data_IF_297608759921
#
_entry.id   IF_297608759921
#
_cell.length_a   1.000
_cell.length_b   1.000
_cell.length_c   1.000
_cell.angle_alpha   90.00
_cell.angle_beta   90.00
_cell.angle_gamma   90.00
#
_symmetry.space_group_name_H-M   'P 1'
#
loop_
_entity.id
_entity.type
_entity.pdbx_description
1 polymer ?
#
# COMPACT_ATOMS: atom_id res chain seq x y z
N UNK A 1 2.40 -22.30 -18.74
CA UNK A 1 3.63 -21.96 -18.55
C UNK A 1 4.85 -21.84 -19.27
N UNK A 2 4.75 -23.11 -20.28
CA UNK A 2 5.96 -23.76 -21.21
C UNK A 2 6.34 -22.70 -22.12
N UNK A 3 5.57 -21.48 -23.00
CA UNK A 3 5.45 -21.15 -23.79
C UNK A 3 6.34 -19.66 -22.66
N UNK A 4 6.62 -19.27 -21.82
CA UNK A 4 6.88 -17.95 -21.10
C UNK A 4 8.54 -18.50 -20.24
N UNK A 5 8.70 -20.15 -20.07
CA UNK A 5 9.99 -20.24 -19.60
C UNK A 5 11.29 -19.53 -19.94
N UNK A 6 10.83 -18.94 -21.09
CA UNK A 6 11.87 -18.17 -21.77
C UNK A 6 12.19 -16.87 -20.76
N UNK A 7 11.00 -16.13 -20.51
CA UNK A 7 11.07 -15.25 -19.77
C UNK A 7 11.97 -15.16 -18.46
N UNK A 8 11.62 -16.08 -17.86
CA UNK A 8 12.55 -16.84 -16.75
C UNK A 8 13.95 -16.83 -17.05
N UNK A 9 14.46 -17.64 -18.09
CA UNK A 9 15.57 -18.08 -18.47
C UNK A 9 16.38 -16.77 -18.95
N UNK A 10 15.87 -15.45 -19.01
CA UNK A 10 16.53 -14.14 -19.60
C UNK A 10 16.63 -13.59 -18.23
N UNK A 11 15.95 -13.79 -17.02
CA UNK A 11 16.12 -13.19 -16.18
C UNK A 11 14.80 -12.17 -14.88
N UNK A 12 13.50 -13.20 -15.39
CA UNK A 12 12.53 -11.69 -15.19
C UNK A 12 12.78 -12.43 -13.69
N UNK A 13 11.89 -11.48 -12.94
CA UNK A 13 12.02 -11.29 -11.45
C UNK A 13 10.89 -11.63 -11.06
N UNK A 14 9.92 -11.69 -11.73
CA UNK A 14 8.33 -11.93 -11.44
C UNK A 14 7.21 -11.91 -12.83
N UNK A 15 5.88 -11.85 -12.72
CA UNK A 15 5.02 -11.91 -12.94
C UNK A 15 3.61 -11.15 -12.39
N UNK A 16 3.43 -9.97 -13.27
CA UNK A 16 2.00 -9.64 -13.06
C UNK A 16 0.40 -10.53 -14.18
N UNK A 17 -0.14 -11.49 -13.45
CA UNK A 17 -1.03 -12.21 -13.98
C UNK A 17 -2.28 -11.44 -13.75
N UNK A 18 -2.96 -10.88 -14.97
CA UNK A 18 -4.10 -10.00 -14.99
C UNK A 18 -5.00 -11.35 -15.14
N UNK A 19 -6.67 -10.71 -14.71
CA UNK A 19 -7.32 -11.72 -15.03
C UNK A 19 -7.58 -13.05 -14.41
N UNK A 20 -7.83 -14.17 -14.63
CA UNK A 20 -8.81 -15.55 -13.97
C UNK A 20 -9.71 -15.57 -13.12
N UNK A 21 -11.02 -14.48 -13.19
CA UNK A 21 -11.83 -14.18 -12.75
C UNK A 21 -12.92 -14.12 -14.21
N UNK A 22 -12.78 -14.47 -14.96
CA UNK A 22 -13.94 -14.58 -16.12
C UNK A 22 -14.08 -16.01 -16.44
N UNK A 23 -15.48 -16.67 -16.02
CA UNK A 23 -15.95 -17.64 -15.80
C UNK A 23 -17.77 -16.97 -15.18
N UNK A 24 -18.45 -16.48 -16.30
CA UNK A 24 -19.20 -15.09 -15.99
C UNK A 24 -20.74 -16.21 -16.29
N UNK A 25 -20.41 -17.70 -16.87
CA UNK A 25 -21.63 -18.55 -17.66
C UNK A 25 -21.69 -19.53 -16.68
N UNK A 26 -22.84 -20.09 -15.88
CA UNK A 26 -23.24 -21.28 -15.42
C UNK A 26 -23.15 -22.24 -16.32
N UNK A 27 -23.11 -22.35 -17.75
CA UNK A 27 -23.92 -23.50 -18.40
C UNK A 27 -21.55 -23.60 -19.01
N UNK A 28 -21.21 -22.97 -18.58
CA UNK A 28 -19.47 -23.34 -18.80
C UNK A 28 -19.05 -24.95 -18.08
N UNK A 29 -18.73 -25.96 -18.80
CA UNK A 29 -17.84 -26.87 -18.47
C UNK A 29 -16.99 -27.19 -18.52
N UNK A 30 -16.11 -27.42 -17.46
CA UNK A 30 -15.01 -27.18 -16.82
C UNK A 30 -14.09 -28.85 -17.37
N UNK A 31 -13.27 -29.36 -18.49
CA UNK A 31 -12.92 -31.06 -18.63
C UNK A 31 -12.75 -31.60 -17.81
N UNK A 32 -13.01 -32.00 -16.74
CA UNK A 32 -12.91 -32.86 -15.05
C UNK A 32 -14.68 -32.79 -15.32
N UNK A 33 -15.49 -32.09 -16.24
CA UNK A 33 -17.32 -32.09 -15.42
C UNK A 33 -17.75 -31.06 -15.00
N UNK A 34 -16.99 -30.47 -14.19
CA UNK A 34 -17.57 -29.11 -13.26
C UNK A 34 -17.96 -28.30 -13.78
N UNK A 35 -19.17 -27.89 -13.23
CA UNK A 35 -20.19 -26.75 -14.00
C UNK A 35 -19.07 -25.29 -13.63
N UNK A 36 -19.65 -24.05 -14.53
CA UNK A 36 -19.24 -22.85 -13.98
C UNK A 36 -20.08 -22.27 -12.65
N UNK A 37 -21.39 -22.66 -12.73
CA UNK A 37 -21.57 -22.45 -10.91
C UNK A 37 -20.54 -23.38 -10.03
N UNK A 38 -19.95 -24.56 -10.15
CA UNK A 38 -19.44 -24.91 -9.29
C UNK A 38 -17.90 -24.54 -9.26
N UNK A 39 -17.55 -24.45 -10.20
CA UNK A 39 -16.24 -24.31 -10.23
C UNK A 39 -15.62 -23.01 -10.37
N UNK A 40 -16.20 -21.91 -10.73
CA UNK A 40 -15.56 -20.28 -11.52
C UNK A 40 -15.39 -19.83 -10.18
N UNK A 41 -15.12 -19.84 -8.65
CA UNK A 41 -14.26 -19.72 -7.75
C UNK A 41 -13.39 -20.34 -7.67
N UNK A 42 -13.03 -22.16 -7.64
CA UNK A 42 -12.03 -22.71 -7.61
C UNK A 42 -10.55 -21.90 -8.95
N UNK A 43 -10.95 -22.04 -10.45
CA UNK A 43 -10.62 -21.31 -11.53
C UNK A 43 -9.71 -20.28 -10.98
N UNK A 44 -10.14 -19.17 -10.13
CA UNK A 44 -9.65 -18.05 -9.95
C UNK A 44 -7.94 -18.63 -8.87
N UNK A 45 -8.60 -19.66 -8.35
CA UNK A 45 -7.30 -19.88 -7.51
C UNK A 45 -6.30 -20.70 -8.19
N UNK A 46 -7.37 -21.63 -9.12
CA UNK A 46 -6.29 -22.63 -10.24
C UNK A 46 -5.13 -21.71 -11.21
N UNK A 47 -5.74 -20.63 -11.58
CA UNK A 47 -5.36 -19.95 -12.20
C UNK A 47 -4.49 -19.24 -12.13
N UNK A 48 -3.71 -18.90 -10.90
CA UNK A 48 -2.99 -18.33 -9.45
C UNK A 48 -1.88 -19.40 -9.84
N UNK A 49 -2.74 -20.70 -9.31
CA UNK A 49 -1.68 -21.74 -8.57
C UNK A 49 -0.88 -22.03 -10.45
N UNK A 50 -1.50 -21.93 -11.31
CA UNK A 50 -0.61 -22.58 -12.69
C UNK A 50 0.31 -21.19 -12.99
N UNK A 51 0.21 -20.29 -12.11
CA UNK A 51 1.80 -19.51 -12.21
C UNK A 51 2.72 -19.86 -10.73
N UNK A 52 2.14 -19.77 -9.88
CA UNK A 52 2.64 -19.96 -8.33
C UNK A 52 3.80 -21.20 -8.50
N UNK A 53 3.38 -22.47 -9.18
CA UNK A 53 3.86 -23.58 -9.28
C UNK A 53 4.93 -23.98 -10.40
N UNK A 54 5.28 -23.15 -10.80
CA UNK A 54 6.37 -22.33 -11.60
C UNK A 54 7.23 -21.34 -11.78
N UNK A 55 7.13 -20.49 -10.65
CA UNK A 55 8.19 -19.47 -10.51
C UNK A 55 9.25 -20.09 -9.50
N UNK A 56 10.03 -19.40 -9.21
CA UNK A 56 11.23 -19.71 -8.11
C UNK A 56 10.82 -19.07 -7.00
N UNK A 57 11.85 -19.44 -5.65
CA UNK A 57 11.57 -19.11 -4.73
C UNK A 57 11.47 -17.55 -4.80
N UNK A 58 12.88 -17.03 -5.63
CA UNK A 58 13.63 -15.50 -5.95
C UNK A 58 12.50 -14.75 -6.79
N UNK A 59 11.40 -15.17 -7.35
CA UNK A 59 10.52 -14.49 -7.94
C UNK A 59 8.65 -14.19 -7.33
N UNK A 60 8.42 -13.30 -7.74
CA UNK A 60 7.55 -12.63 -7.22
C UNK A 60 6.27 -12.55 -8.40
N UNK A 61 5.00 -13.06 -7.74
CA UNK A 61 3.56 -13.34 -7.91
C UNK A 61 2.98 -12.00 -7.89
N UNK A 62 1.99 -11.13 -8.78
CA UNK A 62 1.33 -10.15 -8.60
C UNK A 62 -0.21 -10.48 -9.52
N UNK A 63 -0.97 -10.79 -8.97
CA UNK A 63 -2.22 -11.24 -9.02
C UNK A 63 -3.17 -10.64 -8.95
N UNK A 64 -4.30 -10.65 -9.87
CA UNK A 64 -5.72 -10.03 -9.86
C UNK A 64 -6.73 -11.34 -9.12
N UNK A 65 -6.66 -11.61 -9.93
CA UNK A 65 -7.83 -13.00 -9.03
C UNK A 65 -7.30 -13.69 -7.90
N UNK A 66 -8.12 -14.69 -7.14
CA UNK A 66 -8.06 -15.42 -5.94
C UNK A 66 -9.21 -15.95 -5.29
N UNK A 67 -9.04 -16.90 -4.38
CA UNK A 67 -10.36 -17.77 -3.46
C UNK A 67 -9.80 -18.04 -2.37
N UNK A 68 -9.94 -18.81 -2.11
CA UNK A 68 -9.65 -19.82 -1.02
C UNK A 68 -8.22 -20.39 -1.30
N UNK A 69 -7.40 -20.19 -0.34
CA UNK A 69 -5.83 -20.20 -0.59
C UNK A 69 -4.78 -18.92 -1.38
N UNK A 70 -5.71 -18.12 -1.43
CA UNK A 70 -4.80 -16.90 -2.16
C UNK A 70 -3.67 -15.92 -1.14
N UNK A 71 -4.37 -16.46 0.17
CA UNK A 71 -3.26 -16.23 1.02
C UNK A 71 -1.10 -16.47 0.89
N UNK A 72 -1.29 -17.08 0.34
CA UNK A 72 -0.55 -17.93 -0.70
C UNK A 72 0.07 -17.25 -1.44
N UNK A 73 -0.68 -16.02 -2.51
CA UNK A 73 -0.45 -15.09 -3.12
C UNK A 73 0.22 -13.94 -2.40
N UNK A 74 1.42 -13.51 -2.90
CA UNK A 74 1.88 -12.75 -2.28
C UNK A 74 1.61 -11.45 -2.52
N UNK A 75 1.24 -10.51 -3.64
CA UNK A 75 0.83 -9.12 -4.03
C UNK A 75 -0.22 -9.23 -5.26
N UNK A 76 -1.67 -9.15 -4.21
CA UNK A 76 -2.77 -8.47 -4.99
C UNK A 76 -3.34 -7.19 -5.28
N UNK A 77 -4.10 -6.79 -6.22
CA UNK A 77 -4.76 -5.63 -6.47
C UNK A 77 -5.84 -5.43 -7.21
N UNK A 78 -6.53 -4.38 -6.55
CA UNK A 78 -7.84 -3.78 -6.93
C UNK A 78 -8.43 -3.94 -7.93
N UNK A 79 -7.78 -4.30 -9.04
CA UNK A 79 -8.13 -4.82 -11.20
C UNK A 79 -8.66 -3.31 -11.06
N UNK A 80 -9.71 -3.25 -12.35
CA UNK A 80 -9.78 -2.25 -12.67
C UNK A 80 -11.20 -0.89 -12.62
N UNK A 81 -10.78 -0.70 -10.83
CA UNK A 81 -11.68 0.39 -10.16
C UNK A 81 -11.40 1.88 -11.66
N UNK A 82 -12.88 2.03 -11.13
CA UNK A 82 -13.22 3.92 -12.03
C UNK A 82 -12.39 4.90 -10.86
N UNK A 83 -12.15 6.13 -11.73
CA UNK A 83 -11.26 7.09 -11.25
C UNK A 83 -12.78 8.36 -10.56
N UNK A 84 -13.12 7.34 -9.53
CA UNK A 84 -13.90 8.14 -8.75
C UNK A 84 -13.64 8.53 -6.94
N UNK A 85 -14.01 9.24 -6.34
CA UNK A 85 -13.70 9.29 -4.65
C UNK A 85 -14.90 7.90 -3.93
N UNK A 86 -15.47 7.65 -4.53
CA UNK A 86 -16.42 6.37 -3.99
C UNK A 86 -15.49 5.25 -4.18
N UNK A 87 -15.15 4.64 -5.58
CA UNK A 87 -14.13 3.84 -6.15
C UNK A 87 -12.77 4.35 -5.15
N UNK A 88 -12.24 4.93 -4.64
CA UNK A 88 -10.97 5.46 -3.64
C UNK A 88 -11.03 4.75 -2.49
N UNK A 89 -12.59 4.84 -1.79
CA UNK A 89 -13.05 4.58 -0.33
C UNK A 89 -13.30 2.48 -0.75
N UNK A 90 -14.01 2.20 -1.42
CA UNK A 90 -14.01 0.96 -2.06
C UNK A 90 -12.64 0.03 -1.82
N UNK A 91 -11.99 1.20 -2.33
CA UNK A 91 -10.70 0.46 -2.74
C UNK A 91 -9.55 0.41 -1.23
N UNK A 92 -9.98 1.22 -0.78
CA UNK A 92 -9.29 1.22 0.81
C UNK A 92 -10.19 0.15 1.79
N UNK A 93 -11.69 0.10 1.50
CA UNK A 93 -12.74 -1.06 2.62
C UNK A 93 -12.03 -2.29 1.63
N UNK A 94 -11.81 -2.59 0.47
CA UNK A 94 -11.25 -4.09 -0.27
C UNK A 94 -9.79 -4.75 0.57
N UNK A 95 -9.32 -3.60 0.44
CA UNK A 95 -7.84 -3.36 1.02
C UNK A 95 -7.72 -4.12 2.64
N UNK A 96 -8.50 -3.20 3.50
CA UNK A 96 -8.70 -3.55 4.88
C UNK A 96 -9.32 -5.05 4.78
N UNK A 97 -10.28 -5.44 4.38
CA UNK A 97 -11.19 -7.24 4.30
C UNK A 97 -10.41 -8.02 3.31
N UNK A 98 -9.65 -7.43 2.69
CA UNK A 98 -8.45 -8.57 1.87
C UNK A 98 -7.39 -9.11 2.82
N UNK A 99 -6.90 -8.04 4.07
CA UNK A 99 -5.83 -8.09 5.20
C UNK A 99 -6.84 -9.14 6.45
N UNK A 100 -8.01 -8.54 6.15
CA UNK A 100 -8.79 -9.66 7.63
C UNK A 100 -8.60 -10.97 6.89
N UNK A 101 -8.94 -11.10 5.61
CA UNK A 101 -8.79 -12.65 5.24
C UNK A 101 -6.78 -13.38 4.81
N UNK A 102 -6.21 -12.81 5.39
CA UNK A 102 -4.67 -12.89 5.71
C UNK A 102 -3.84 -12.70 3.61
N UNK A 103 -4.08 -11.80 3.40
CA UNK A 103 -3.35 -11.32 1.92
C UNK A 103 -2.70 -9.90 2.57
N UNK A 104 -1.04 -10.56 2.36
CA UNK A 104 0.12 -9.55 2.91
C UNK A 104 0.46 -8.39 2.14
N UNK A 105 -0.03 -8.34 0.89
CA UNK A 105 0.32 -6.98 0.38
C UNK A 105 -0.56 -6.88 -0.84
N UNK A 106 -0.89 -5.37 -0.54
CA UNK A 106 -2.20 -5.06 -1.53
C UNK A 106 -1.50 -3.90 -2.25
N UNK A 107 -2.30 -3.89 -3.51
CA UNK A 107 -2.30 -2.73 -4.81
C UNK A 107 -3.33 -1.73 -5.33
N UNK A 108 -3.36 -1.11 -5.75
CA UNK A 108 -4.07 -0.45 -6.44
C UNK A 108 -3.72 0.64 -7.26
N UNK A 109 -4.54 0.73 -8.61
CA UNK A 109 -3.81 1.82 -9.55
C UNK A 109 -4.34 3.35 -8.89
N UNK A 110 -3.14 4.07 -8.74
CA UNK A 110 -2.79 5.54 -8.56
C UNK A 110 -4.37 5.68 -9.67
N UNK A 111 -5.21 7.08 -9.23
CA UNK A 111 -5.77 7.77 -10.11
C UNK A 111 -7.10 6.71 -10.42
N UNK A 112 -7.23 5.43 -10.30
CA UNK A 112 -8.33 4.57 -10.88
C UNK A 112 -7.84 4.06 -12.19
N UNK A 113 -7.96 2.98 -13.09
CA UNK A 113 -8.01 2.52 -14.02
C UNK A 113 -8.63 2.99 -15.19
N UNK A 114 -9.92 2.90 -14.87
CA UNK A 114 -11.05 3.46 -15.55
C UNK A 114 -11.69 4.43 -15.75
N UNK A 115 -12.58 4.81 -16.21
CA UNK A 115 -13.29 5.80 -16.31
C UNK A 115 -13.00 7.05 -16.84
N UNK A 116 -13.13 8.16 -16.28
CA UNK A 116 -13.14 9.75 -16.67
C UNK A 116 -11.74 9.59 -16.38
N UNK A 117 -11.17 10.79 -17.06
CA UNK A 117 -9.80 11.10 -16.25
C UNK A 117 -10.03 11.91 -14.72
N UNK A 118 -9.03 11.30 -14.17
CA UNK A 118 -9.35 11.81 -12.36
C UNK A 118 -8.74 12.89 -12.02
N UNK A 119 -9.59 13.96 -11.54
CA UNK A 119 -9.24 15.05 -11.00
C UNK A 119 -8.03 15.29 -10.61
N UNK A 120 -7.35 16.32 -10.66
CA UNK A 120 -5.89 16.38 -9.73
C UNK A 120 -6.32 16.18 -8.37
N UNK A 121 -7.20 16.56 -7.69
CA UNK A 121 -7.70 16.17 -6.43
C UNK A 121 -7.56 14.91 -5.86
N UNK A 122 -8.23 14.06 -6.76
CA UNK A 122 -8.43 12.56 -6.55
C UNK A 122 -7.11 12.21 -6.84
N UNK A 123 -6.30 12.21 -8.39
CA UNK A 123 -4.98 11.84 -8.39
C UNK A 123 -4.07 11.77 -7.16
N UNK A 124 -4.14 13.38 -6.67
CA UNK A 124 -3.25 13.43 -5.31
C UNK A 124 -3.31 12.67 -4.61
N UNK A 125 -4.84 12.32 -3.90
CA UNK A 125 -5.42 11.69 -2.50
C UNK A 125 -5.00 10.26 -2.75
N UNK A 126 -5.29 9.61 -3.80
CA UNK A 126 -4.80 8.52 -4.72
C UNK A 126 -3.23 8.17 -4.12
N UNK A 127 -2.43 8.97 -4.45
CA UNK A 127 -0.72 8.83 -4.50
C UNK A 127 -0.89 9.19 -3.12
N UNK A 128 -1.24 9.99 -2.56
CA UNK A 128 -1.15 10.16 -0.92
C UNK A 128 -1.32 8.80 -0.48
N UNK A 129 -2.42 8.41 -0.51
CA UNK A 129 -2.75 6.61 -0.27
C UNK A 129 -1.71 5.83 -0.28
N UNK A 130 -1.00 5.71 -1.49
CA UNK A 130 -0.67 4.87 -2.23
C UNK A 130 1.21 4.74 -1.20
N UNK A 131 1.77 5.88 -1.38
CA UNK A 131 2.95 6.05 -0.34
C UNK A 131 2.52 5.36 0.71
N UNK A 132 1.47 4.98 1.87
CA UNK A 132 1.55 4.30 3.00
C UNK A 132 1.32 3.37 2.42
N UNK A 133 0.77 2.52 1.43
CA UNK A 133 0.76 1.11 0.68
C UNK A 133 1.72 -0.16 0.63
N UNK A 134 1.14 -1.23 0.86
CA UNK A 134 2.25 -2.20 0.46
C UNK A 134 2.92 -2.39 -0.82
N UNK A 135 2.40 -1.65 -2.05
CA UNK A 135 2.73 -1.62 -3.23
C UNK A 135 2.02 -0.07 -3.35
N UNK A 136 3.24 0.68 -4.60
CA UNK A 136 2.92 1.82 -5.11
C UNK A 136 2.83 1.45 -6.15
N UNK A 137 1.65 1.83 -7.65
CA UNK A 137 1.90 1.91 -8.62
C UNK A 137 1.03 2.68 -9.30
N UNK A 138 1.35 3.11 -10.60
CA UNK A 138 0.27 3.81 -11.79
C UNK A 138 -0.18 2.47 -12.63
N UNK A 139 -1.21 2.64 -13.07
CA UNK A 139 -1.55 1.99 -14.18
C UNK A 139 -3.01 2.55 -15.00
N UNK A 140 -3.43 2.51 -16.14
CA UNK A 140 -4.27 2.52 -16.38
C UNK A 140 -4.44 1.67 -18.02
N UNK A 141 -5.96 2.27 -18.23
CA UNK A 141 -6.12 1.49 -20.21
C UNK A 141 -4.98 1.70 -20.91
N UNK A 142 -5.08 0.70 -21.89
CA UNK A 142 -4.10 0.84 -22.96
C UNK A 142 -4.62 1.65 -24.12
N UNK A 143 -3.43 2.20 -24.46
CA UNK A 143 -3.74 3.30 -25.87
C UNK A 143 -5.11 2.60 -26.80
N UNK A 144 -6.01 3.22 -27.06
CA UNK A 144 -7.27 3.75 -27.53
C UNK A 144 -8.66 2.76 -27.11
N UNK A 145 -8.35 3.17 -25.36
CA UNK A 145 -9.46 2.77 -24.28
C UNK A 145 -9.89 4.76 -24.48
N UNK A 146 -11.12 4.77 -23.32
CA UNK A 146 -11.79 6.15 -23.24
C UNK A 146 -10.81 7.29 -22.75
N UNK A 147 -9.89 7.00 -22.67
CA UNK A 147 -8.50 8.30 -22.12
C UNK A 147 -8.09 8.94 -23.28
N UNK A 148 -7.80 7.89 -24.28
CA UNK A 148 -7.16 9.13 -25.55
C UNK A 148 -8.33 10.02 -26.34
N UNK A 149 -9.16 10.01 -25.52
CA UNK A 149 -9.79 11.02 -25.90
C UNK A 149 -10.37 12.04 -25.03
N UNK A 150 -9.53 11.78 -23.44
CA UNK A 150 -10.38 13.13 -23.10
C UNK A 150 -8.56 13.39 -22.54
N UNK A 151 -7.88 12.86 -23.11
CA UNK A 151 -6.58 13.34 -23.39
C UNK A 151 -5.97 14.20 -24.34
N UNK A 152 -5.89 14.51 -24.83
CA UNK A 152 -5.22 15.07 -26.47
C UNK A 152 -3.80 15.21 -26.00
N UNK A 153 -3.37 14.57 -27.01
CA UNK A 153 -1.56 14.98 -26.96
C UNK A 153 -1.18 14.04 -26.29
N UNK A 154 -1.34 12.86 -25.20
CA UNK A 154 -0.94 11.95 -25.36
C UNK A 154 -0.71 10.93 -26.14
N UNK A 155 0.23 10.46 -26.27
CA UNK A 155 0.92 9.16 -26.95
C UNK A 155 0.22 7.94 -27.11
N UNK A 156 -0.51 7.16 -26.02
CA UNK A 156 -1.57 6.44 -25.49
C UNK A 156 -0.99 5.79 -24.53
N UNK A 157 0.51 5.73 -24.74
CA UNK A 157 1.23 5.21 -23.34
C UNK A 157 1.24 5.88 -22.29
N UNK A 158 0.14 5.33 -20.90
CA UNK A 158 0.35 5.28 -19.53
C UNK A 158 -0.44 7.02 -19.08
N UNK A 159 -1.62 7.31 -19.96
CA UNK A 159 -2.33 8.64 -19.80
C UNK A 159 -2.64 8.99 -18.66
N UNK A 160 -2.82 7.86 -17.94
CA UNK A 160 -2.68 8.56 -16.00
C UNK A 160 -1.40 8.76 -15.31
N UNK A 161 -0.56 9.36 -16.47
CA UNK A 161 0.92 9.48 -15.59
C UNK A 161 0.60 10.87 -15.21
N UNK A 162 1.38 11.33 -14.40
CA UNK A 162 1.37 12.98 -13.28
C UNK A 162 1.67 13.33 -14.60
N UNK A 163 2.43 13.13 -15.73
CA UNK A 163 2.63 14.32 -16.40
C UNK A 163 1.31 14.67 -17.46
N UNK A 164 0.93 13.38 -17.78
CA UNK A 164 -0.09 13.50 -18.82
C UNK A 164 -1.43 13.84 -17.68
N UNK A 165 -1.36 14.13 -16.59
CA UNK A 165 -2.45 14.32 -16.33
C UNK A 165 -2.11 16.22 -15.85
N UNK A 166 -1.11 16.38 -15.28
CA UNK A 166 -0.62 17.72 -15.44
C UNK A 166 -0.98 18.37 -16.66
N UNK A 167 -0.76 17.76 -17.64
CA UNK A 167 -0.98 18.24 -19.42
C UNK A 167 -2.17 18.69 -19.59
N UNK A 168 -2.95 17.71 -18.98
CA UNK A 168 -4.60 17.76 -19.50
C UNK A 168 -5.35 18.82 -18.80
N UNK A 169 -4.47 18.98 -17.49
CA UNK A 169 -5.51 19.96 -16.82
C UNK A 169 -4.61 21.63 -16.78
N UNK A 170 -3.48 21.74 -17.72
CA UNK A 170 -2.80 22.64 -17.42
C UNK A 170 -2.13 23.45 -16.01
N UNK A 171 -1.87 22.13 -15.43
CA UNK A 171 -1.31 22.66 -14.27
C UNK A 171 0.24 22.11 -14.24
N UNK A 172 1.49 22.64 -14.49
CA UNK A 172 2.46 21.74 -14.52
C UNK A 172 2.97 21.80 -13.02
N UNK A 173 2.77 22.77 -12.34
CA UNK A 173 3.45 22.54 -10.84
C UNK A 173 2.91 21.30 -9.90
N UNK A 174 1.59 20.22 -10.70
CA UNK A 174 1.14 19.26 -10.24
C UNK A 174 2.64 18.27 -10.00
N UNK A 175 3.11 18.46 -11.69
CA UNK A 175 4.32 17.34 -11.44
C UNK A 175 5.20 17.32 -10.18
N UNK A 176 5.13 18.54 -9.58
CA UNK A 176 6.21 19.01 -8.30
C UNK A 176 5.80 18.44 -6.99
N UNK A 177 4.34 18.91 -6.82
CA UNK A 177 3.72 17.96 -6.00
C UNK A 177 3.95 16.43 -6.06
N UNK A 178 3.60 15.83 -7.43
CA UNK A 178 4.12 13.87 -6.99
C UNK A 178 4.99 13.72 -7.44
N UNK A 179 6.46 14.54 -7.59
CA UNK A 179 7.79 14.60 -6.82
C UNK A 179 8.02 14.07 -5.57
N UNK A 180 7.43 15.21 -5.05
CA UNK A 180 7.31 14.80 -3.48
C UNK A 180 6.53 13.72 -2.69
N UNK A 181 5.84 13.61 -3.36
CA UNK A 181 5.17 11.67 -2.83
C UNK A 181 5.94 10.89 -3.31
N UNK A 182 6.31 10.70 -4.23
CA UNK A 182 7.14 9.58 -4.64
C UNK A 182 9.08 9.65 -4.14
N UNK A 183 9.49 10.62 -3.83
CA UNK A 183 10.50 11.01 -3.20
C UNK A 183 10.38 10.64 -1.62
N UNK A 184 9.26 11.10 -1.47
CA UNK A 184 8.93 10.24 0.07
C UNK A 184 8.67 8.91 0.78
N UNK A 185 7.92 8.26 -1.11
CA UNK A 185 7.88 6.94 -0.75
C UNK A 185 9.10 6.46 -0.99
N UNK A 186 10.54 7.10 -1.99
CA UNK A 186 11.55 6.35 -1.92
C UNK A 186 12.16 6.16 -0.73
N UNK A 187 12.33 7.65 -0.07
CA UNK A 187 12.98 7.79 1.49
C UNK A 187 12.47 6.62 2.17
N UNK A 188 11.17 6.05 2.66
CA UNK A 188 10.66 5.31 3.14
C UNK A 188 10.54 3.82 2.86
N UNK A 189 11.28 3.56 2.06
CA UNK A 189 11.91 2.19 1.41
C UNK A 189 12.31 1.29 2.91
N UNK A 190 13.14 1.88 3.11
CA UNK A 190 13.62 1.10 4.67
C UNK A 190 12.70 0.37 5.13
N UNK A 191 11.80 1.33 5.86
CA UNK A 191 10.97 1.15 7.11
C UNK A 191 9.64 0.11 5.97
N UNK A 192 9.33 0.23 5.14
CA UNK A 192 8.65 -0.39 3.98
C UNK A 192 9.12 -1.58 3.83
N UNK A 193 10.39 -1.74 3.62
CA UNK A 193 11.18 -3.39 3.24
C UNK A 193 11.13 -4.25 4.75
N UNK A 194 11.24 -3.67 6.02
CA UNK A 194 11.21 -3.93 7.17
C UNK A 194 9.74 -4.54 7.60
N UNK A 195 9.18 -3.38 7.33
CA UNK A 195 7.67 -4.56 7.44
C UNK A 195 7.14 -5.40 6.32
N UNK A 196 7.58 -5.26 5.48
CA UNK A 196 7.20 -6.32 4.37
C UNK A 196 8.04 -7.81 4.88
N UNK A 197 9.47 -8.20 5.54
CA UNK A 197 10.08 -8.55 6.09
C UNK A 197 9.04 -9.22 7.53
N UNK A 198 8.23 -8.59 8.18
CA UNK A 198 7.98 -8.59 9.20
C UNK A 198 6.57 -9.35 9.01
N UNK A 199 6.08 -8.99 8.11
CA UNK A 199 4.82 -9.41 7.30
C UNK A 199 4.60 -10.38 6.80
N UNK A 200 5.87 -11.11 6.04
CA UNK A 200 5.88 -12.48 5.63
C UNK A 200 6.33 -13.19 7.14
N UNK A 201 7.22 -13.05 7.95
CA UNK A 201 7.89 -14.05 9.20
C UNK A 201 6.65 -13.84 9.96
N UNK A 202 5.44 -12.83 10.34
CA UNK A 202 4.63 -13.24 11.12
C UNK A 202 3.28 -13.61 10.83
N UNK A 203 3.31 -13.70 9.40
CA UNK A 203 1.74 -13.64 8.28
C UNK A 203 1.17 -12.57 9.03
N UNK A 204 1.57 -11.67 8.71
CA UNK A 204 0.66 -10.25 9.32
C UNK A 204 0.75 -9.21 8.27
N UNK A 205 -0.59 -9.45 7.35
CA UNK A 205 -0.77 -8.19 6.57
C UNK A 205 -0.11 -6.62 7.10
N UNK A 206 0.44 -6.30 5.79
CA UNK A 206 1.14 -4.49 6.14
C UNK A 206 0.10 -3.69 6.25
N UNK A 207 -0.82 -3.75 5.34
CA UNK A 207 -2.09 -2.62 5.60
C UNK A 207 -3.21 -3.74 6.62
N UNK A 208 -3.39 -2.48 7.60
CA UNK A 208 -4.54 -3.87 8.09
C UNK A 208 -5.45 -2.43 8.78
N UNK A 209 -7.07 -2.81 9.15
CA UNK A 209 -8.01 -2.19 9.93
C UNK A 209 -7.56 -2.53 11.38
N UNK A 210 -7.73 -1.29 12.04
CA UNK A 210 -7.13 -1.03 13.68
C UNK A 210 -8.01 -2.38 14.57
N UNK A 211 -9.00 -2.53 13.88
CA UNK A 211 -10.12 -3.97 15.15
C UNK A 211 -8.64 -4.89 14.66
N UNK A 212 -7.82 -4.87 13.92
CA UNK A 212 -6.62 -6.20 13.92
C UNK A 212 -5.83 -6.17 15.14
N UNK A 213 -5.27 -5.00 15.48
CA UNK A 213 -4.26 -5.25 16.81
C UNK A 213 -5.56 -4.45 17.95
N UNK A 214 -6.19 -3.84 17.45
CA UNK A 214 -6.74 -3.01 18.82
C UNK A 214 -8.64 -3.87 19.35
N UNK A 215 -8.71 -5.16 19.40
CA UNK A 215 -10.12 -5.53 19.25
C UNK A 215 -11.06 -5.23 20.59
N UNK A 216 -10.36 -4.94 21.32
CA UNK A 216 -11.11 -5.11 22.59
C UNK A 216 -11.36 -3.39 22.51
N UNK A 217 -11.42 -2.41 21.83
CA UNK A 217 -11.83 -1.01 21.61
C UNK A 217 -12.83 -1.30 20.45
N UNK A 218 -13.86 -0.57 21.54
CA UNK A 218 -15.34 -0.54 20.41
C UNK A 218 -15.27 0.34 19.63
N UNK A 219 -14.15 1.15 19.49
CA UNK A 219 -14.24 2.58 18.60
C UNK A 219 -13.87 2.15 17.23
N UNK A 220 -12.83 0.99 17.13
CA UNK A 220 -12.30 0.92 15.96
C UNK A 220 -12.60 -0.23 15.30
N UNK A 221 -14.17 -0.97 15.72
CA UNK A 221 -14.72 -1.94 15.41
C UNK A 221 -15.37 -2.12 13.73
N UNK A 222 -16.06 -0.51 13.61
CA UNK A 222 -16.47 -0.52 12.30
C UNK A 222 -15.30 0.86 11.68
N UNK A 223 -14.49 0.34 11.98
CA UNK A 223 -13.50 1.90 11.23
C UNK A 223 -13.21 1.78 9.98
N UNK A 224 -13.20 1.99 8.61
CA UNK A 224 -13.14 1.08 7.64
C UNK A 224 -12.44 2.09 6.82
N UNK A 225 -11.93 3.58 7.33
CA UNK A 225 -10.89 4.35 6.77
C UNK A 225 -9.72 4.84 6.87
N UNK A 226 -9.94 4.41 8.33
CA UNK A 226 -8.04 3.96 8.45
C UNK A 226 -7.37 2.97 9.09
N UNK A 227 -6.43 2.99 8.92
CA UNK A 227 -5.70 1.78 8.90
C UNK A 227 -4.18 1.57 9.57
N UNK A 228 -3.72 0.43 10.01
CA UNK A 228 -1.83 0.66 10.38
C UNK A 228 -1.56 0.22 9.19
N UNK A 229 -0.25 1.11 8.84
CA UNK A 229 0.47 0.58 8.04
C UNK A 229 1.92 -0.14 8.65
N UNK A 230 2.25 -1.10 8.65
CA UNK A 230 3.37 -1.87 9.69
C UNK A 230 3.01 -1.95 10.92
N UNK A 231 3.74 -1.82 11.92
CA UNK A 231 3.24 -1.86 13.30
C UNK A 231 3.54 -0.38 13.84
N UNK A 232 4.24 0.49 13.19
CA UNK A 232 4.17 2.03 13.45
C UNK A 232 3.42 2.90 13.04
N UNK A 233 2.70 2.64 11.96
CA UNK A 233 2.41 4.18 11.42
C UNK A 233 0.55 3.85 11.49
N UNK A 234 0.12 4.69 11.34
CA UNK A 234 -1.59 4.73 11.32
C UNK A 234 -1.47 5.78 10.41
N UNK A 235 -2.14 5.09 9.36
CA UNK A 235 -3.05 6.19 8.17
C UNK A 235 -4.44 6.50 8.06
N UNK A 236 -4.85 8.17 8.14
CA UNK A 236 -6.11 8.23 7.87
C UNK A 236 -6.29 8.92 6.59
N UNK A 237 -6.58 8.16 5.73
CA UNK A 237 -6.37 8.90 4.09
C UNK A 237 -7.64 9.87 4.17
N UNK A 238 -7.63 11.58 3.51
CA UNK A 238 -8.92 12.61 2.76
C UNK A 238 -9.17 11.58 1.16
N UNK A 239 -10.33 11.12 1.57
CA UNK A 239 -10.88 10.90 0.38
C UNK A 239 -12.52 11.17 -0.08
N UNK A 240 -12.79 12.92 0.56
CA UNK A 240 -13.68 13.41 0.16
C UNK A 240 -12.80 14.53 -0.88
N UNK A 241 -13.56 15.21 -2.07
CA UNK A 241 -13.10 15.97 -2.62
C UNK A 241 -13.17 17.10 -2.11
N UNK A 242 -11.85 18.25 -2.47
CA UNK A 242 -11.26 19.32 -1.40
C UNK A 242 -11.00 19.46 -0.08
N UNK A 243 -11.38 18.00 0.61
CA UNK A 243 -11.09 17.90 2.02
C UNK A 243 -9.43 18.45 2.50
N UNK A 244 -9.69 19.30 3.12
CA UNK A 244 -8.46 19.46 4.21
C UNK A 244 -8.24 19.26 5.35
N UNK A 245 -8.96 18.55 5.93
CA UNK A 245 -8.97 17.78 7.17
C UNK A 245 -10.33 16.89 7.80
N UNK A 246 -10.01 15.90 8.64
CA UNK A 246 -10.58 14.90 9.11
C UNK A 246 -10.98 14.30 10.67
N UNK A 247 -12.03 13.91 11.41
CA UNK A 247 -11.75 13.60 12.32
C UNK A 247 -10.89 11.80 12.05
N UNK A 248 -10.01 11.60 12.41
CA UNK A 248 -9.08 10.32 13.42
C UNK A 248 -9.02 10.23 14.61
N UNK A 249 -9.33 8.79 14.51
CA UNK A 249 -9.14 8.24 16.38
C UNK A 249 -7.90 7.51 16.45
N UNK A 250 -7.59 7.93 16.97
CA UNK A 250 -5.97 7.14 17.71
C UNK A 250 -6.62 6.10 18.91
N UNK A 251 -6.12 5.01 18.69
CA UNK A 251 -6.08 3.83 19.41
C UNK A 251 -5.01 4.35 20.59
N UNK A 252 -5.50 3.16 22.35
CA UNK A 252 -4.27 3.36 23.35
C UNK A 252 -3.39 3.70 23.00
N UNK A 253 -2.17 4.46 23.60
CA UNK A 253 -1.10 4.73 23.93
C UNK A 253 -0.98 6.44 23.18
N UNK A 254 0.52 6.73 23.03
CA UNK A 254 0.91 8.19 22.60
C UNK A 254 1.50 8.10 21.15
N UNK A 255 0.58 9.12 20.43
CA UNK A 255 0.81 8.83 18.48
C UNK A 255 1.59 10.66 18.49
N UNK A 256 2.52 10.35 17.58
CA UNK A 256 3.16 11.49 17.19
C UNK A 256 2.63 11.67 15.56
N UNK A 257 2.50 12.77 14.99
CA UNK A 257 1.91 13.55 13.53
C UNK A 257 3.15 13.11 12.93
N UNK A 258 3.74 12.36 11.77
CA UNK A 258 4.42 11.89 10.60
C UNK A 258 5.32 13.29 10.02
N UNK A 259 4.40 14.38 10.31
CA UNK A 259 5.06 15.40 9.49
C UNK A 259 5.19 16.60 10.53
N UNK A 260 4.61 16.84 11.19
CA UNK A 260 4.88 18.04 12.38
C UNK A 260 5.57 17.72 13.44
N UNK A 261 5.69 16.51 13.95
CA UNK A 261 6.17 15.62 15.18
C UNK A 261 5.14 15.95 16.50
N UNK A 262 4.32 16.53 16.57
CA UNK A 262 3.24 16.87 17.56
C UNK A 262 2.45 16.01 18.14
N UNK A 263 2.49 15.90 19.34
CA UNK A 263 2.23 14.56 19.83
C UNK A 263 0.85 14.80 20.45
N UNK A 264 0.18 13.54 20.47
CA UNK A 264 -1.19 12.98 21.00
C UNK A 264 -1.40 12.30 21.61
N UNK A 265 -2.18 12.61 22.53
CA UNK A 265 -2.56 11.12 23.92
C UNK A 265 -3.42 9.96 22.68
N UNK A 266 -3.64 9.03 22.84
CA UNK A 266 -4.87 8.20 22.28
C UNK A 266 -6.49 8.04 23.22
N UNK A 267 -6.97 6.86 22.60
CA UNK A 267 -8.57 6.31 23.32
C UNK A 267 -9.09 8.29 23.07
N UNK A 268 -8.64 8.31 21.76
CA UNK A 268 -9.69 9.81 21.65
C UNK A 268 -9.96 10.03 19.92
N UNK A 269 -10.95 10.65 19.60
CA UNK A 269 -10.89 11.28 18.28
C UNK A 269 -10.60 12.43 18.37
N UNK A 270 -9.68 12.48 17.38
CA UNK A 270 -9.07 14.18 16.78
C UNK A 270 -9.60 14.52 15.42
N UNK A 271 -9.51 16.26 15.88
CA UNK A 271 -9.43 16.57 14.10
C UNK A 271 -8.03 16.37 13.46
N UNK A 272 -7.95 16.11 12.48
CA UNK A 272 -6.32 16.36 11.85
C UNK A 272 -6.36 17.63 11.51
N UNK A 273 -5.04 18.17 11.63
CA UNK A 273 -4.15 19.42 11.58
C UNK A 273 -4.45 19.55 9.56
N UNK A 274 -5.19 20.67 9.35
CA UNK A 274 -5.07 20.51 8.10
C UNK A 274 -4.10 21.51 7.44
N UNK A 275 -3.03 21.73 7.76
CA UNK A 275 -1.85 21.96 7.17
C UNK A 275 -1.22 20.70 6.93
N UNK A 276 -1.74 19.60 7.56
CA UNK A 276 -1.34 18.34 7.33
C UNK A 276 -1.84 17.50 6.25
N UNK A 277 -1.06 17.91 4.84
CA UNK A 277 -1.18 17.65 3.50
C UNK A 277 -2.06 15.72 3.38
N UNK A 278 -1.50 15.00 4.36
CA UNK A 278 -2.48 13.51 4.81
C UNK A 278 -1.92 13.22 6.42
N UNK A 279 -3.38 12.91 6.63
CA UNK A 279 -2.90 12.60 8.35
C UNK A 279 -2.05 11.21 8.68
N UNK A 280 -1.43 11.40 8.76
CA UNK A 280 -0.07 9.93 9.46
C UNK A 280 0.19 10.25 10.72
N UNK A 281 0.31 9.16 11.97
CA UNK A 281 0.62 9.40 13.18
C UNK A 281 1.71 7.95 13.16
N UNK A 282 2.07 8.30 14.08
CA UNK A 282 3.48 7.20 14.41
C UNK A 282 3.32 6.91 15.92
N UNK A 283 3.25 6.16 16.60
CA UNK A 283 3.31 5.09 17.54
C UNK A 283 4.50 5.42 18.47
N UNK A 284 4.22 6.05 19.90
CA UNK A 284 5.40 6.47 20.76
C UNK A 284 5.91 5.20 20.91
N UNK A 285 6.98 4.65 21.25
CA UNK A 285 7.98 3.38 21.29
C UNK A 285 8.76 2.49 20.48
N UNK A 286 8.24 3.12 19.20
CA UNK A 286 8.63 2.50 17.52
C UNK A 286 9.71 3.59 16.82
N UNK A 287 9.82 2.83 15.70
CA UNK A 287 10.86 3.47 14.84
C UNK A 287 10.62 3.57 13.50
N UNK A 288 10.82 4.96 13.01
CA UNK A 288 10.86 4.59 11.71
C UNK A 288 12.00 4.76 10.87
N UNK A 289 12.49 3.54 9.97
CA UNK A 289 13.33 3.74 8.77
C UNK A 289 13.48 4.85 7.72
N UNK A 290 14.44 5.66 7.30
CA UNK A 290 13.95 6.34 6.20
C UNK A 290 15.66 6.41 5.71
N UNK A 291 15.64 6.47 4.00
CA UNK A 291 16.78 6.91 3.67
C UNK A 291 16.72 8.31 2.65
N UNK A 292 17.42 9.25 3.66
CA UNK A 292 17.13 10.70 3.03
C UNK A 292 18.82 11.36 2.95
N UNK A 293 18.76 11.88 1.48
CA UNK A 293 19.89 12.67 1.01
C UNK A 293 21.32 11.38 1.30
N UNK A 294 20.96 10.45 0.70
CA UNK A 294 21.70 9.30 0.57
C UNK A 294 22.31 8.62 2.01
N UNK A 295 21.73 9.15 3.01
CA UNK A 295 22.22 8.22 4.54
C UNK A 295 20.84 7.79 5.17
N UNK A 296 20.92 6.61 5.97
CA UNK A 296 20.15 6.47 6.55
C UNK A 296 20.12 6.55 7.78
N UNK A 297 18.90 6.79 8.06
CA UNK A 297 18.12 7.56 9.18
C UNK A 297 17.03 6.38 10.14
N UNK A 298 17.22 6.45 11.13
CA UNK A 298 16.23 6.06 12.15
C UNK A 298 15.74 6.67 13.04
N UNK A 299 14.34 7.19 12.77
CA UNK A 299 13.46 8.17 13.56
C UNK A 299 13.07 7.38 15.05
N UNK A 300 13.44 7.75 16.17
CA UNK A 300 12.97 7.13 17.27
C UNK A 300 11.82 7.71 18.18
N UNK A 301 10.61 7.25 18.00
CA UNK A 301 9.35 7.99 18.28
C UNK A 301 9.08 7.78 19.75
N UNK A 302 9.07 9.10 20.69
CA UNK A 302 8.89 8.94 22.44
C UNK A 302 10.11 8.55 22.68
N UNK A 303 9.68 9.13 24.57
CA UNK A 303 10.88 9.22 25.43
C UNK A 303 11.60 7.70 25.71
N UNK A 304 11.11 6.57 25.53
CA UNK A 304 11.50 5.40 25.51
C UNK A 304 11.00 4.29 24.79
N UNK A 305 11.85 3.69 24.49
CA UNK A 305 11.16 2.27 23.52
C UNK A 305 12.03 1.12 23.15
N UNK A 306 11.55 0.19 22.35
CA UNK A 306 12.20 -0.71 22.09
C UNK A 306 12.05 -1.51 20.52
N UNK A 307 12.68 -1.13 19.40
CA UNK A 307 12.54 -1.65 18.48
C UNK A 307 13.36 -2.96 17.48
N UNK A 308 13.20 -3.35 16.52
CA UNK A 308 14.47 -4.40 16.25
C UNK A 308 14.56 -4.51 14.71
N UNK A 309 15.15 -4.08 14.02
CA UNK A 309 16.03 -3.76 12.63
C UNK A 309 16.19 -5.11 12.01
N UNK A 310 15.30 -5.64 10.96
CA UNK A 310 15.87 -6.75 10.89
C UNK A 310 16.91 -6.88 9.41
N UNK A 311 16.86 -5.77 8.59
CA UNK A 311 17.48 -5.56 7.63
C UNK A 311 18.65 -5.56 7.80
N UNK A 312 19.19 -5.16 9.12
CA UNK A 312 20.71 -4.71 10.00
C UNK A 312 21.27 -5.48 11.07
N UNK A 313 20.12 -6.37 11.59
CA UNK A 313 20.06 -7.37 12.51
C UNK A 313 20.37 -6.70 14.04
N UNK A 314 19.49 -5.63 14.19
CA UNK A 314 19.90 -4.88 15.38
C UNK A 314 19.03 -4.68 15.79
N UNK A 315 19.07 -4.91 17.35
CA UNK A 315 17.95 -4.45 18.49
C UNK A 315 18.21 -3.05 19.01
N UNK A 316 17.41 -2.04 18.89
CA UNK A 316 17.48 -0.57 19.41
C UNK A 316 16.37 -0.33 20.58
N UNK A 317 17.09 0.05 21.36
CA UNK A 317 16.20 0.35 22.97
C UNK A 317 16.87 1.48 23.32
N UNK A 318 15.84 3.08 23.63
CA UNK A 318 16.19 3.99 23.85
C UNK A 318 15.31 4.84 25.24
N UNK A 319 16.16 5.65 26.02
CA UNK A 319 15.38 5.88 27.02
C UNK A 319 16.10 7.33 27.38
N UNK A 320 15.20 8.61 26.95
CA UNK A 320 15.57 9.62 27.16
C UNK A 320 16.40 9.80 25.51
N UNK A 321 17.43 10.73 25.49
CA UNK A 321 18.39 10.44 24.61
C UNK A 321 19.65 9.66 24.57
N UNK A 322 19.71 8.35 25.36
CA UNK A 322 20.47 7.57 26.02
C UNK A 322 19.88 6.44 24.49
N UNK A 323 20.47 5.77 23.91
CA UNK A 323 20.58 4.77 22.48
C UNK A 323 21.34 3.86 23.34
N UNK A 324 21.03 2.34 22.96
CA UNK A 324 21.75 1.38 23.26
C UNK A 324 21.31 0.53 21.94
N UNK A 325 22.34 -0.20 20.80
CA UNK A 325 22.33 -0.66 20.10
C UNK A 325 23.15 -1.95 20.27
N UNK A 326 22.23 -3.26 19.90
CA UNK A 326 22.96 -4.75 20.15
C UNK A 326 22.60 -5.21 18.50
N UNK A 327 23.75 -5.60 18.06
CA UNK A 327 24.43 -6.20 16.91
C UNK A 327 25.40 -5.83 16.28
N UNK A 328 25.42 -6.40 14.82
CA UNK A 328 26.29 -5.66 14.43
C UNK A 328 26.01 -5.12 12.94
N UNK A 329 26.33 -3.67 11.89
CA UNK A 329 25.88 -2.94 11.18
C UNK A 329 26.97 -2.46 10.59
N UNK A 330 27.11 -2.80 9.02
CA UNK A 330 28.19 -1.86 8.48
C UNK A 330 27.56 -0.52 7.79
N UNK A 331 26.64 -0.41 8.10
CA UNK A 331 25.54 1.26 7.83
C UNK A 331 26.07 2.15 8.93
N UNK A 332 26.46 3.42 8.63
CA UNK A 332 26.29 4.57 9.10
C UNK A 332 25.30 5.03 9.53
N UNK A 333 24.38 4.65 10.55
CA UNK A 333 22.93 5.28 10.61
C UNK A 333 22.77 6.45 11.63
N UNK A 334 22.09 7.09 11.42
CA UNK A 334 22.01 8.52 12.25
C UNK A 334 20.69 8.02 12.89
N UNK A 335 20.17 8.43 14.42
CA UNK A 335 19.70 8.12 14.47
C UNK A 335 18.68 10.09 15.27
N UNK A 336 17.54 10.08 14.94
CA UNK A 336 17.12 11.47 15.54
C UNK A 336 15.46 10.72 16.37
N UNK A 337 15.65 11.76 17.54
CA UNK A 337 14.50 11.63 18.33
C UNK A 337 13.58 12.97 18.13
N UNK A 338 12.47 12.16 18.35
CA UNK A 338 11.05 12.70 18.43
C UNK A 338 10.32 12.90 19.86
N UNK A 339 10.68 13.59 20.58
CA UNK A 339 9.72 13.62 21.77
C UNK A 339 8.58 14.51 22.01
#
# INVERSE_FOLDING_TARGET
FQKRKYLSDIGVDGFKTDGGEFIYSQEVNFSDGTSGAEGKNQYCQDYVNAYSNEISEEQVLFSRAGYAGASGTPILWAGDHQSTNDELKNVLRAALSAAMSGILFWSFDIGGFAGPLPSIDLYRRSTQMAVFSPIMQWHSEPDGGQFRELMPGSDGNNERSPWNVALAYGQPEFIEEMRYWHTLREELLPYIYQTAQIAVRESKPMMRPLVYDFQEDSNVINLEDEYLFGNSMLVAPLMEENQTSRKVYLPKGQWFDFFTYKCYEGEKWIDSDPETKLPVYVKSGTTIQMKQDGKNKIFLYGKEGKDSILSDQIDITWKGKNITVKGETEQNIIFEFIQ
#
